data_IF_189886836305
#
_entry.id   IF_189886836305
#
_cell.length_a   1.000
_cell.length_b   1.000
_cell.length_c   1.000
_cell.angle_alpha   90.00
_cell.angle_beta   90.00
_cell.angle_gamma   90.00
#
_symmetry.space_group_name_H-M   'P 1'
#
loop_
_entity.id
_entity.type
_entity.pdbx_description
1 polymer ?
#
# COMPACT_ATOMS: atom_id res chain seq x y z
N UNK A 1 -5.64 5.95 -8.09
CA UNK A 1 -3.93 5.96 -8.01
C UNK A 1 -3.78 4.67 -7.47
N UNK A 2 -2.92 4.06 -7.31
CA UNK A 2 -2.80 2.71 -5.76
C UNK A 2 -2.11 2.80 -5.31
N UNK A 3 -2.54 2.50 -3.90
CA UNK A 3 -1.88 2.58 -2.55
C UNK A 3 -1.76 0.77 -2.36
N UNK A 4 -0.15 0.65 -2.48
CA UNK A 4 0.37 -0.73 -2.09
C UNK A 4 0.35 -0.94 -0.45
N UNK A 5 0.09 -1.49 0.54
CA UNK A 5 0.78 -1.82 1.87
C UNK A 5 1.96 -2.49 2.12
N UNK A 6 2.75 -1.97 2.73
CA UNK A 6 3.95 -2.73 3.18
C UNK A 6 4.34 -3.16 4.59
N UNK A 7 4.54 -4.43 4.92
CA UNK A 7 4.47 -4.85 5.95
C UNK A 7 6.11 -5.45 5.95
N UNK A 8 7.07 -5.35 6.54
CA UNK A 8 8.75 -5.60 6.58
C UNK A 8 9.02 -5.65 4.72
N UNK A 9 8.95 -6.88 4.35
CA UNK A 9 9.78 -6.97 2.96
C UNK A 9 8.60 -7.94 2.51
N UNK A 10 7.03 -7.41 2.78
CA UNK A 10 6.09 -7.76 1.82
C UNK A 10 5.14 -6.92 1.59
N UNK A 11 4.66 -6.75 0.16
CA UNK A 11 3.45 -5.99 -0.15
C UNK A 11 2.44 -6.85 0.06
N UNK A 12 1.43 -6.71 1.55
CA UNK A 12 0.61 -7.86 1.83
C UNK A 12 -1.06 -7.68 1.12
N UNK A 13 -0.94 -6.42 0.60
CA UNK A 13 -2.18 -6.02 -0.67
C UNK A 13 -2.04 -4.44 -1.29
N UNK A 14 -2.80 -4.12 -1.75
CA UNK A 14 -2.95 -2.87 -2.85
C UNK A 14 -4.45 -2.73 -3.08
N UNK A 15 -4.79 -1.42 -2.87
CA UNK A 15 -5.96 -0.78 -3.31
C UNK A 15 -5.99 0.29 -4.73
N UNK A 16 -6.93 0.22 -5.66
CA UNK A 16 -7.21 0.86 -6.96
C UNK A 16 -8.00 2.32 -6.16
N UNK A 17 -7.31 3.33 -6.05
CA UNK A 17 -8.22 4.76 -5.78
C UNK A 17 -8.77 5.52 -6.33
N UNK A 18 -10.23 5.37 -7.27
CA UNK A 18 -10.97 6.10 -8.32
C UNK A 18 -11.45 7.77 -7.77
N UNK A 19 -11.53 8.71 -8.27
CA UNK A 19 -12.19 9.93 -7.88
C UNK A 19 -12.44 10.89 -9.55
N UNK A 20 -13.81 11.25 -9.38
CA UNK A 20 -13.74 12.17 -10.30
C UNK A 20 -12.95 13.82 -10.36
N UNK A 21 -12.15 13.94 -9.25
CA UNK A 21 -11.19 15.28 -8.47
C UNK A 21 -9.88 13.92 -8.80
N UNK A 22 -8.78 15.04 -9.28
CA UNK A 22 -7.58 14.84 -9.13
C UNK A 22 -7.18 14.47 -8.07
N UNK A 23 -7.59 14.55 -6.79
CA UNK A 23 -7.13 13.53 -5.27
C UNK A 23 -8.26 12.89 -5.53
N UNK A 24 -7.63 11.48 -5.04
CA UNK A 24 -8.17 9.96 -5.00
C UNK A 24 -8.28 9.81 -3.42
N UNK A 25 -8.11 10.26 -2.34
CA UNK A 25 -8.44 10.01 -1.34
C UNK A 25 -10.11 9.32 -0.98
N UNK A 26 -9.69 8.39 -0.30
CA UNK A 26 -11.32 7.43 0.08
C UNK A 26 -12.13 8.53 1.34
N UNK A 27 -11.18 9.70 2.12
CA UNK A 27 -11.70 10.51 2.63
C UNK A 27 -12.77 11.82 2.11
N UNK A 28 -12.34 11.88 1.07
CA UNK A 28 -12.99 12.46 0.33
C UNK A 28 -14.33 12.30 -1.04
N UNK A 29 -14.58 11.10 -0.28
CA UNK A 29 -15.52 9.50 -1.39
C UNK A 29 -14.87 9.81 -2.58
N UNK A 30 -13.72 9.48 -2.36
CA UNK A 30 -12.95 8.48 -3.24
C UNK A 30 -13.12 6.56 -3.06
N UNK A 31 -13.68 6.05 -3.96
CA UNK A 31 -13.72 4.95 -4.17
C UNK A 31 -12.64 3.82 -4.25
N UNK A 32 -12.92 2.62 -3.45
CA UNK A 32 -11.64 1.68 -3.38
C UNK A 32 -12.10 0.46 -4.36
N UNK A 33 -10.93 0.00 -4.55
CA UNK A 33 -11.16 -1.56 -5.43
C UNK A 33 -10.03 -2.17 -5.33
N UNK A 34 -10.05 -3.14 -4.72
CA UNK A 34 -8.99 -4.66 -4.85
C UNK A 34 -7.85 -4.27 -6.53
N UNK A 35 -6.91 -3.96 -6.02
CA UNK A 35 -5.46 -4.08 -6.57
C UNK A 35 -4.60 -5.26 -6.60
N UNK A 36 -4.67 -6.41 -7.48
CA UNK A 36 -4.18 -7.20 -6.98
C UNK A 36 -2.28 -6.67 -7.57
N UNK A 37 -1.38 -7.23 -6.26
CA UNK A 37 -0.21 -7.19 -5.61
C UNK A 37 0.61 -7.42 -7.09
N UNK A 38 0.83 -7.38 -7.97
CA UNK A 38 1.47 -7.75 -9.39
C UNK A 38 3.14 -7.76 -8.90
N UNK A 39 4.19 -8.85 -9.39
CA UNK A 39 5.48 -8.32 -9.24
C UNK A 39 5.95 -7.54 -9.46
N UNK A 40 5.78 -6.77 -9.96
CA UNK A 40 6.23 -5.28 -10.42
C UNK A 40 6.13 -4.27 -9.16
N UNK A 41 4.35 -4.52 -8.79
CA UNK A 41 4.33 -3.23 -7.37
C UNK A 41 4.67 -3.63 -6.32
N UNK A 42 4.83 -5.21 -6.31
CA UNK A 42 5.71 -5.66 -4.99
C UNK A 42 7.16 -5.36 -4.72
N UNK A 43 7.41 -5.70 -6.02
CA UNK A 43 9.12 -4.93 -6.51
C UNK A 43 9.17 -3.84 -5.81
N UNK A 44 8.52 -3.16 -6.77
CA UNK A 44 8.59 -1.25 -6.24
C UNK A 44 8.21 -1.22 -5.50
N UNK A 45 7.43 -1.50 -4.36
CA UNK A 45 6.57 -0.78 -3.21
C UNK A 45 7.78 -1.60 -2.18
N UNK A 46 8.02 -2.36 -2.14
CA UNK A 46 9.21 -3.14 -1.49
C UNK A 46 10.48 -2.19 -1.25
N UNK A 47 10.86 -1.94 -2.35
CA UNK A 47 12.01 -0.73 -2.76
C UNK A 47 11.92 0.28 -2.10
N UNK A 48 10.56 1.17 -2.46
CA UNK A 48 10.42 2.30 -2.12
C UNK A 48 10.28 2.10 -0.59
N UNK A 49 9.87 1.40 0.66
CA UNK A 49 9.83 0.80 1.68
C UNK A 49 11.23 1.22 1.91
N UNK A 50 11.94 -0.14 1.90
CA UNK A 50 13.25 0.12 2.38
C UNK A 50 14.26 1.13 1.68
N UNK A 51 13.63 1.81 1.27
CA UNK A 51 14.44 3.09 0.48
C UNK A 51 14.58 4.52 1.79
N UNK A 52 13.47 3.86 2.42
CA UNK A 52 13.68 4.97 3.82
C UNK A 52 13.60 4.53 5.09
N UNK A 53 13.90 3.21 4.90
CA UNK A 53 13.97 2.18 6.02
C UNK A 53 13.07 1.09 6.78
N UNK A 54 12.49 1.01 5.99
CA UNK A 54 11.33 -0.04 5.95
C UNK A 54 10.44 -0.18 6.65
N UNK A 55 9.70 -1.30 7.62
CA UNK A 55 9.10 -1.64 8.42
C UNK A 55 8.01 -1.43 7.94
N UNK A 56 6.70 -0.70 8.93
CA UNK A 56 5.28 -0.79 8.39
C UNK A 56 4.48 0.58 7.41
N UNK A 57 4.71 0.44 6.09
CA UNK A 57 4.50 1.75 5.29
C UNK A 57 3.38 1.91 4.22
N UNK A 58 2.71 2.58 3.76
CA UNK A 58 1.62 2.33 2.59
C UNK A 58 2.28 3.47 1.55
N UNK A 59 2.51 2.82 0.32
CA UNK A 59 3.48 3.57 -0.75
C UNK A 59 2.02 3.68 -1.94
N UNK A 60 2.33 4.72 -2.44
CA UNK A 60 1.36 5.63 -3.69
C UNK A 60 1.69 5.25 -4.86
N UNK A 61 1.45 4.80 -5.73
CA UNK A 61 1.61 4.42 -7.11
C UNK A 61 0.89 5.38 -7.43
N UNK A 62 1.45 5.75 -8.81
CA UNK A 62 0.77 6.10 -9.98
C UNK A 62 1.05 5.49 -11.62
N UNK A 63 0.35 5.03 -12.35
CA UNK A 63 0.31 4.47 -13.81
C UNK A 63 0.28 5.38 -14.87
N UNK A 64 1.82 5.19 -15.09
CA UNK A 64 1.39 6.64 -16.69
C UNK A 64 1.21 5.72 -17.71
N UNK A 65 0.58 6.52 -18.92
CA UNK A 65 -0.63 6.24 -19.99
C UNK A 65 0.60 4.66 -20.92
N UNK A 66 1.47 4.57 -20.84
CA UNK A 66 2.30 3.87 -21.42
C UNK A 66 2.59 2.19 -20.04
N UNK A 67 1.42 2.68 -19.11
CA UNK A 67 1.67 0.96 -18.30
C UNK A 67 3.08 1.30 -17.60
N UNK A 68 3.84 2.14 -17.32
CA UNK A 68 4.79 2.04 -15.80
C UNK A 68 4.27 2.82 -14.81
N UNK A 69 5.23 2.08 -13.98
CA UNK A 69 4.64 2.30 -12.09
C UNK A 69 5.77 3.36 -11.95
N UNK A 70 5.09 4.23 -11.34
CA UNK A 70 5.93 5.32 -10.37
C UNK A 70 5.86 5.56 -9.17
N UNK A 71 6.69 5.86 -8.24
CA UNK A 71 6.65 6.04 -6.71
C UNK A 71 5.78 7.54 -6.76
N UNK A 72 4.98 7.91 -5.66
CA UNK A 72 4.43 9.53 -5.80
C UNK A 72 4.97 9.61 -4.21
N UNK A 73 4.65 8.63 -3.12
CA UNK A 73 4.36 8.93 -2.04
C UNK A 73 4.74 7.79 -0.67
N UNK A 74 5.53 7.80 0.46
CA UNK A 74 5.69 6.70 1.66
C UNK A 74 4.94 7.44 2.68
N UNK A 75 4.25 6.70 3.21
CA UNK A 75 3.14 7.23 4.03
C UNK A 75 3.60 6.08 5.07
N UNK A 76 4.01 6.99 6.50
CA UNK A 76 4.50 6.28 7.31
C UNK A 76 2.84 5.91 8.55
N UNK A 77 2.35 6.84 8.66
CA UNK A 77 0.98 6.85 9.42
C UNK A 77 0.01 6.00 8.61
N UNK A 78 -0.10 4.92 7.98
CA UNK A 78 -0.53 4.16 7.01
C UNK A 78 -2.59 4.18 7.56
N UNK A 79 -3.49 4.73 7.21
CA UNK A 79 -5.09 4.49 7.12
C UNK A 79 -5.23 3.41 6.25
N UNK A 80 -5.90 2.52 6.70
CA UNK A 80 -6.38 0.68 6.33
C UNK A 80 -7.75 0.68 6.39
N UNK A 81 -8.21 1.27 7.12
CA UNK A 81 -9.71 1.02 7.45
C UNK A 81 -10.60 0.81 5.86
N UNK A 82 -10.25 1.49 5.13
CA UNK A 82 -11.09 0.96 4.05
C UNK A 82 -10.67 0.30 2.92
N UNK A 83 -9.44 -0.39 3.64
CA UNK A 83 -8.85 -1.44 2.47
C UNK A 83 -8.61 -2.79 3.25
N UNK A 84 -9.30 -3.19 4.61
CA UNK A 84 -9.59 -4.45 4.84
C UNK A 84 -10.71 -5.07 4.22
N UNK A 85 -11.90 -4.52 4.17
CA UNK A 85 -13.31 -5.09 3.54
C UNK A 85 -13.12 -4.95 2.01
N UNK A 86 -12.47 -4.61 1.39
CA UNK A 86 -12.04 -4.14 -0.28
C UNK A 86 -11.12 -5.08 -0.75
N UNK A 87 -9.75 -5.79 0.17
CA UNK A 87 -8.93 -6.55 -0.22
C UNK A 87 -8.67 -7.70 0.69
N UNK A 88 -9.91 -8.17 1.87
CA UNK A 88 -10.34 -9.05 2.40
C UNK A 88 -8.66 -9.19 2.99
N UNK A 89 -7.88 -9.19 3.06
CA UNK A 89 -6.60 -9.03 4.05
C UNK A 89 -6.79 -8.12 5.69
N UNK A 90 -6.27 -9.25 6.31
CA UNK A 90 -5.92 -8.65 7.52
C UNK A 90 -4.70 -8.08 8.07
N UNK A 91 -5.14 -6.72 7.45
CA UNK A 91 -3.61 -5.15 7.48
C UNK A 91 -3.15 -5.25 9.35
N UNK A 92 -3.68 -5.15 10.30
CA UNK A 92 -3.65 -4.95 11.73
C UNK A 92 -3.06 -6.32 12.24
N UNK A 93 -3.70 -7.22 11.75
CA UNK A 93 -3.08 -8.85 12.15
C UNK A 93 -1.71 -9.11 11.43
N UNK A 94 -1.69 -8.67 10.49
CA UNK A 94 -0.03 -8.76 9.69
C UNK A 94 0.74 -7.83 10.22
N UNK A 95 0.28 -6.66 10.89
CA UNK A 95 1.56 -5.83 11.56
C UNK A 95 1.74 -6.61 12.67
N UNK A 96 0.33 -6.67 13.51
CA UNK A 96 1.06 -7.67 14.77
C UNK A 96 2.22 -8.54 14.52
N UNK A 97 1.84 -9.23 13.49
CA UNK A 97 2.76 -10.68 13.72
C UNK A 97 3.99 -10.57 13.16
N UNK A 98 4.57 -9.04 12.49
CA UNK A 98 5.89 -8.01 11.73
C UNK A 98 6.21 -7.71 13.29
N UNK A 99 5.72 -6.88 14.04
CA UNK A 99 6.28 -6.43 15.90
C UNK A 99 6.49 -7.61 16.55
N UNK A 100 5.72 -8.99 16.48
CA UNK A 100 6.15 -9.77 17.24
C UNK A 100 7.23 -10.82 16.83
N UNK A 101 7.43 -10.55 16.05
CA UNK A 101 8.86 -11.06 15.42
C UNK A 101 9.54 -10.29 15.22
N UNK A 102 9.65 -9.16 15.20
CA UNK A 102 11.29 -8.53 15.57
C UNK A 102 11.39 -7.97 16.67
N UNK A 103 10.44 -7.89 17.48
CA UNK A 103 10.68 -7.82 18.95
C UNK A 103 11.03 -9.13 19.70
N UNK A 104 10.96 -9.80 19.29
CA UNK A 104 11.83 -11.01 19.31
C UNK A 104 13.23 -11.36 19.03
N UNK A 105 13.72 -10.76 18.01
CA UNK A 105 14.79 -10.14 17.69
C UNK A 105 16.35 -9.30 18.89
#
# INVERSE_FOLDING_TARGET
>A
DIRSFVVGDETICAIYRYSEHWITNTARGGRAENCPVTPEIHRLSVRAAQAVGGGVVAIDLLETPEGRLLVNEVNYTMEFRNSIDTTGVDIPGRIVDYLLEVGRG
#
